data_IF_996710528709
#
_entry.id   IF_996710528709
#
_cell.length_a   1.000
_cell.length_b   1.000
_cell.length_c   1.000
_cell.angle_alpha   90.00
_cell.angle_beta   90.00
_cell.angle_gamma   90.00
#
_symmetry.space_group_name_H-M   'P 1'
#
loop_
_entity.id
_entity.type
_entity.pdbx_description
1 polymer ?
#
# COMPACT_ATOMS: atom_id res chain seq x y z
N UNK A 1 4.14 -15.88 6.31
CA UNK A 1 4.13 -13.82 5.74
C UNK A 1 3.67 -13.05 6.85
N UNK A 2 2.21 -13.60 7.51
CA UNK A 2 1.72 -12.92 8.55
C UNK A 2 2.98 -12.72 9.90
N UNK A 3 3.42 -14.12 10.10
CA UNK A 3 4.52 -14.10 11.50
C UNK A 3 5.64 -13.45 10.79
N UNK A 4 5.68 -12.81 9.83
CA UNK A 4 6.90 -11.74 9.04
C UNK A 4 6.80 -10.21 9.30
N UNK A 5 5.24 -10.43 9.42
CA UNK A 5 4.60 -8.63 8.96
C UNK A 5 4.46 -8.60 10.16
N UNK A 6 3.88 -9.47 11.27
CA UNK A 6 3.57 -9.14 12.51
C UNK A 6 1.94 -7.70 12.70
N UNK A 7 1.44 -8.46 11.69
CA UNK A 7 0.20 -7.95 11.12
C UNK A 7 -0.96 -8.03 11.02
N UNK A 8 -1.76 -7.66 10.78
CA UNK A 8 -3.53 -8.79 10.30
C UNK A 8 -4.41 -8.08 9.15
N UNK A 9 -3.74 -6.55 8.72
CA UNK A 9 -4.08 -5.90 8.19
C UNK A 9 -3.73 -6.35 6.65
N UNK A 10 -5.18 -6.10 5.94
CA UNK A 10 -5.52 -7.08 4.78
C UNK A 10 -4.49 -6.20 3.62
N UNK A 11 -4.56 -5.01 2.99
CA UNK A 11 -3.86 -4.41 2.36
C UNK A 11 -2.49 -5.03 2.66
N UNK A 12 -1.67 -4.49 3.57
CA UNK A 12 -0.51 -5.05 3.82
C UNK A 12 -0.21 -6.41 3.49
N UNK A 13 -0.82 -7.29 4.08
CA UNK A 13 -0.29 -8.99 3.65
C UNK A 13 -0.55 -8.81 2.31
N UNK A 14 -2.04 -8.77 1.71
CA UNK A 14 -2.17 -9.52 0.34
C UNK A 14 -0.74 -8.71 -0.48
N UNK A 15 -0.29 -7.44 -0.40
CA UNK A 15 0.57 -6.82 -0.97
C UNK A 15 1.77 -7.72 -0.19
N UNK A 16 2.01 -8.11 0.58
CA UNK A 16 3.29 -8.58 1.11
C UNK A 16 3.40 -9.92 0.63
N UNK A 17 2.72 -10.87 0.11
CA UNK A 17 2.58 -12.26 -0.68
C UNK A 17 3.39 -12.13 -1.77
N UNK A 18 3.25 -11.33 -2.62
CA UNK A 18 3.62 -10.79 -3.94
C UNK A 18 5.29 -10.49 -3.55
N UNK A 19 5.54 -9.65 -2.56
CA UNK A 19 6.69 -9.09 -2.48
C UNK A 19 7.93 -10.23 -1.76
N UNK A 20 7.21 -10.89 -0.79
CA UNK A 20 7.89 -11.96 -0.06
C UNK A 20 8.62 -13.08 -0.83
N UNK A 21 7.42 -13.15 -2.42
CA UNK A 21 8.51 -14.30 -3.37
C UNK A 21 9.25 -13.99 -4.14
N UNK A 22 9.08 -12.78 -4.71
CA UNK A 22 10.20 -11.59 -5.83
C UNK A 22 10.83 -11.37 -4.75
N UNK A 23 11.28 -11.47 -3.31
CA UNK A 23 12.49 -10.84 -2.50
C UNK A 23 13.13 -12.23 -2.30
N UNK A 24 12.65 -13.41 -2.53
CA UNK A 24 13.06 -15.00 -2.09
C UNK A 24 13.71 -15.34 -3.50
N UNK A 25 13.24 -14.92 -4.82
CA UNK A 25 13.48 -14.91 -5.74
C UNK A 25 15.04 -14.39 -6.07
N UNK A 26 14.46 -12.99 -5.85
CA UNK A 26 15.99 -12.00 -5.93
C UNK A 26 17.62 -12.09 -5.02
N UNK A 27 16.83 -13.01 -4.11
CA UNK A 27 17.62 -13.34 -2.94
C UNK A 27 18.91 -13.99 -3.36
N UNK A 28 18.87 -14.81 -4.97
CA UNK A 28 19.72 -15.87 -6.15
C UNK A 28 20.29 -14.17 -6.71
N UNK A 29 20.39 -13.70 -7.20
CA UNK A 29 20.89 -12.64 -7.54
C UNK A 29 21.31 -10.90 -7.07
N UNK A 30 20.88 -10.66 -6.52
CA UNK A 30 21.09 -9.79 -5.41
C UNK A 30 20.75 -9.52 -4.06
N UNK A 31 21.58 -8.78 -3.31
CA UNK A 31 21.29 -8.67 -1.97
C UNK A 31 20.64 -7.24 -1.45
N UNK A 32 20.31 -6.38 -2.34
CA UNK A 32 19.96 -5.38 -2.82
C UNK A 32 19.21 -4.74 -4.00
N UNK A 33 18.08 -3.89 -3.63
CA UNK A 33 16.97 -3.79 -4.93
C UNK A 33 16.99 -1.98 -4.58
N UNK A 34 16.44 -1.33 -5.62
CA UNK A 34 15.62 -0.25 -5.72
C UNK A 34 14.11 -0.30 -5.81
N UNK A 35 13.55 0.29 -5.50
CA UNK A 35 11.75 0.07 -5.26
C UNK A 35 11.53 1.46 -5.05
N UNK A 36 9.68 1.58 -5.85
CA UNK A 36 9.33 2.42 -5.85
C UNK A 36 8.42 3.25 -4.79
N UNK A 37 8.21 2.38 -4.00
CA UNK A 37 7.50 3.01 -2.52
C UNK A 37 7.69 4.88 -1.73
N UNK A 38 6.81 5.32 -1.78
CA UNK A 38 6.59 6.70 -1.06
C UNK A 38 6.78 7.90 -2.98
N UNK A 39 6.92 7.19 -4.03
CA UNK A 39 5.83 7.79 -4.92
C UNK A 39 4.56 8.58 -5.09
N UNK A 40 3.71 7.35 -4.86
CA UNK A 40 2.14 7.52 -4.88
C UNK A 40 1.74 8.70 -3.72
N UNK A 41 2.47 8.40 -2.32
CA UNK A 41 2.44 9.37 -1.61
C UNK A 41 2.78 10.80 -1.17
N UNK A 42 4.21 11.11 -1.86
CA UNK A 42 4.35 12.11 -2.35
C UNK A 42 4.30 13.14 -3.78
N UNK A 43 3.77 12.06 -4.79
CA UNK A 43 2.91 12.60 -6.00
C UNK A 43 1.52 12.61 -6.47
N UNK A 44 0.72 12.18 -5.60
CA UNK A 44 -0.68 12.25 -5.50
C UNK A 44 -1.18 11.02 -6.26
N UNK A 45 -0.68 9.62 -5.77
CA UNK A 45 -1.27 8.48 -6.81
C UNK A 45 -2.34 7.80 -6.45
N UNK A 46 -2.90 8.22 -5.09
CA UNK A 46 -4.13 7.51 -4.54
C UNK A 46 -5.12 8.34 -4.66
N UNK A 47 -5.16 9.82 -5.49
CA UNK A 47 -6.57 10.78 -5.04
C UNK A 47 -7.75 10.15 -6.69
N UNK A 48 -7.16 9.14 -7.72
CA UNK A 48 -7.87 8.78 -8.32
C UNK A 48 -9.01 7.58 -7.44
N UNK A 49 -8.39 7.14 -6.88
CA UNK A 49 -9.66 6.01 -6.21
C UNK A 49 -9.89 6.70 -5.08
N UNK A 50 -9.61 7.89 -4.21
CA UNK A 50 -10.31 8.43 -3.13
C UNK A 50 -11.30 9.12 -3.56
N UNK A 51 -12.01 9.26 -4.39
CA UNK A 51 -13.03 10.13 -5.16
C UNK A 51 -12.21 11.27 -5.43
N UNK A 52 -13.22 12.17 -5.58
CA UNK A 52 -13.06 13.43 -5.98
C UNK A 52 -13.33 14.10 -4.75
N UNK A 53 -11.96 14.46 -3.99
CA UNK A 53 -11.60 15.53 -2.94
C UNK A 53 -11.56 16.87 -3.64
N UNK A 54 -12.19 17.67 -3.47
CA UNK A 54 -12.34 18.62 -4.26
C UNK A 54 -11.62 19.78 -3.94
N UNK A 55 -11.00 19.96 -2.72
CA UNK A 55 -10.45 20.80 -2.13
C UNK A 55 -9.02 20.44 -2.06
N UNK A 56 -8.39 21.47 -3.03
CA UNK A 56 -6.34 20.78 -2.86
C UNK A 56 -6.31 21.19 -1.30
N UNK A 57 -6.74 21.41 -0.57
CA UNK A 57 -6.17 21.62 1.28
C UNK A 57 -6.12 20.11 1.59
N UNK A 58 -7.21 19.86 0.99
CA UNK A 58 -7.36 18.69 2.24
C UNK A 58 -7.02 17.45 1.46
N UNK A 59 -6.67 17.07 0.45
CA UNK A 59 -5.66 16.36 -0.55
C UNK A 59 -4.19 16.22 -0.08
N UNK A 60 -3.79 18.13 0.05
CA UNK A 60 -2.43 18.21 0.85
C UNK A 60 -2.44 17.45 2.18
N UNK A 61 -3.76 17.42 3.11
CA UNK A 61 -3.41 16.88 4.28
C UNK A 61 -3.51 15.00 4.43
N UNK A 62 -4.15 14.84 3.07
CA UNK A 62 -4.41 12.96 2.92
C UNK A 62 -3.17 12.88 2.83
N UNK A 63 -2.29 13.23 1.97
CA UNK A 63 -1.19 12.88 1.30
C UNK A 63 -0.01 13.17 2.37
N UNK A 64 -0.31 14.04 3.15
CA UNK A 64 0.91 14.38 4.83
C UNK A 64 0.28 13.38 5.62
N UNK A 65 -0.86 12.50 5.39
CA UNK A 65 -0.75 11.42 6.31
C UNK A 65 -0.90 10.17 6.13
N UNK A 66 -1.07 10.19 4.34
CA UNK A 66 -0.35 8.49 3.87
C UNK A 66 1.16 8.27 3.97
N UNK A 67 1.96 9.52 3.99
CA UNK A 67 3.18 9.83 3.87
C UNK A 67 3.74 8.84 5.35
N UNK A 68 2.80 9.76 6.51
CA UNK A 68 3.00 8.84 7.95
C UNK A 68 2.55 7.30 8.26
N UNK A 69 1.93 7.29 7.59
CA UNK A 69 1.01 6.27 7.58
C UNK A 69 1.95 4.63 6.97
N UNK A 70 2.64 5.30 6.12
CA UNK A 70 3.65 4.45 5.25
C UNK A 70 4.24 3.28 5.79
N UNK A 71 4.84 4.16 6.92
CA UNK A 71 5.47 3.25 8.08
C UNK A 71 5.01 1.55 8.25
N UNK A 72 3.52 1.99 8.67
CA UNK A 72 2.84 0.88 9.03
C UNK A 72 2.17 0.11 8.19
N UNK A 73 2.48 0.66 6.75
CA UNK A 73 1.50 -0.18 5.72
C UNK A 73 2.68 -0.79 4.29
N UNK A 74 3.22 0.06 3.65
CA UNK A 74 3.72 -0.07 2.79
C UNK A 74 5.09 -0.61 2.54
N UNK A 75 5.76 0.33 3.85
CA UNK A 75 6.85 0.39 4.34
C UNK A 75 7.37 -0.86 5.38
N UNK A 76 6.35 -1.29 5.85
CA UNK A 76 6.16 -2.33 7.15
C UNK A 76 6.72 -3.31 6.00
N UNK A 77 5.59 -3.89 5.05
CA UNK A 77 5.74 -4.61 3.84
C UNK A 77 7.01 -5.00 3.44
N UNK A 78 7.65 -3.66 2.90
CA UNK A 78 8.99 -3.92 2.56
C UNK A 78 10.09 -4.29 3.60
N UNK A 79 9.54 -3.63 4.47
CA UNK A 79 11.21 -4.01 5.82
C UNK A 79 10.98 -5.36 6.29
N UNK A 80 9.47 -5.59 6.90
CA UNK A 80 9.76 -7.36 7.26
C UNK A 80 9.64 -8.08 6.06
N UNK A 81 9.34 -8.23 5.02
CA UNK A 81 9.31 -9.03 4.23
C UNK A 81 10.49 -8.92 3.35
N UNK A 82 11.22 -8.39 3.07
CA UNK A 82 12.58 -8.57 1.81
C UNK A 82 13.73 -8.81 3.12
N UNK A 83 13.81 -8.11 4.06
CA UNK A 83 14.59 -8.41 4.84
C UNK A 83 14.23 -9.77 5.80
N UNK A 84 13.12 -10.74 5.76
CA UNK A 84 13.31 -12.00 5.65
C UNK A 84 14.30 -13.12 4.75
N UNK A 85 14.24 -12.53 3.99
CA UNK A 85 14.70 -13.08 2.80
C UNK A 85 16.15 -12.36 2.26
N UNK A 86 17.05 -11.83 3.47
CA UNK A 86 18.18 -11.52 3.69
C UNK A 86 18.60 -10.23 2.35
N UNK A 87 17.02 -9.84 1.73
CA UNK A 87 17.56 -8.82 0.63
C UNK A 87 17.56 -7.25 1.22
N UNK A 88 18.45 -6.60 1.29
CA UNK A 88 18.28 -5.29 1.39
C UNK A 88 17.29 -4.31 0.10
N UNK A 89 16.67 -3.28 0.68
CA UNK A 89 16.08 -2.58 -0.02
C UNK A 89 16.56 -0.87 -0.10
N UNK A 90 16.31 -0.42 -0.91
CA UNK A 90 16.17 1.39 -1.16
C UNK A 90 14.67 2.42 -1.57
N UNK A 91 14.48 2.99 -1.17
CA UNK A 91 13.04 3.44 -1.82
C UNK A 91 13.80 5.02 -2.36
N UNK A 92 14.02 5.53 -3.03
CA UNK A 92 14.75 6.82 -3.84
C UNK A 92 13.69 8.07 -3.82
N UNK A 93 12.59 7.64 -3.61
CA UNK A 93 11.07 8.30 -3.18
C UNK A 93 11.43 9.13 -2.15
N UNK A 94 11.58 8.29 -0.79
CA UNK A 94 11.29 8.65 0.42
C UNK A 94 12.89 9.18 0.94
N UNK A 95 13.77 9.62 -0.16
CA UNK A 95 14.92 10.64 -0.07
C UNK A 95 15.13 11.79 0.68
N UNK A 96 15.43 12.18 1.96
CA UNK A 96 14.84 13.55 2.37
C UNK A 96 14.66 14.83 1.65
N UNK A 97 16.07 14.82 0.01
CA UNK A 97 15.92 15.44 -0.81
C UNK A 97 15.38 15.64 -1.68
N UNK A 98 14.30 14.47 -2.03
CA UNK A 98 13.37 14.01 -2.90
C UNK A 98 11.86 14.51 -1.81
N UNK A 99 12.02 14.53 -0.76
CA UNK A 99 10.98 14.49 0.17
C UNK A 99 10.37 16.21 0.04
N UNK A 100 11.53 16.60 0.01
CA UNK A 100 11.78 18.33 0.76
C UNK A 100 11.31 18.90 -0.97
N UNK A 101 11.95 18.40 -2.00
CA UNK A 101 11.46 18.70 -3.27
C UNK A 101 9.97 18.53 -3.48
N UNK A 102 9.38 17.72 -3.20
CA UNK A 102 8.31 17.44 -3.58
C UNK A 102 7.01 17.91 -2.64
N UNK A 103 7.45 18.69 -1.59
CA UNK A 103 6.81 19.36 -0.62
C UNK A 103 6.88 20.50 -0.98
N UNK A 104 7.88 21.14 -2.11
CA UNK A 104 7.47 22.54 -2.48
C UNK A 104 6.54 22.43 -4.08
N UNK A 105 6.31 21.74 -4.73
CA UNK A 105 5.03 21.07 -5.43
C UNK A 105 4.05 21.02 -5.39
N UNK A 106 3.52 22.42 -5.98
CA UNK A 106 1.83 22.51 -5.83
C UNK A 106 1.16 21.24 -6.34
N UNK A 107 -0.21 20.92 -5.07
CA UNK A 107 -1.02 19.88 -5.52
C UNK A 107 -0.90 19.66 -6.84
N UNK A 108 -2.28 20.70 -7.46
CA UNK A 108 -2.31 20.90 -8.53
C UNK A 108 -1.55 20.77 -9.94
N UNK A 109 -0.15 20.02 -9.77
CA UNK A 109 0.83 18.81 -10.39
C UNK A 109 0.93 18.37 -9.98
N UNK A 110 0.50 17.70 -8.98
CA UNK A 110 0.70 16.74 -8.83
C UNK A 110 -0.60 15.31 -8.97
N UNK A 111 -2.05 16.45 -8.77
CA UNK A 111 -3.06 15.89 -9.67
C UNK A 111 -3.24 16.95 -10.12
N UNK A 112 -3.53 16.73 -11.58
CA UNK A 112 -3.42 17.57 -12.80
C UNK A 112 -5.17 17.32 -13.98
N UNK A 113 -5.92 18.22 -13.58
CA UNK A 113 -6.86 18.17 -14.40
C UNK A 113 -6.52 18.18 -15.53
N UNK A 114 -6.84 17.32 -16.33
CA UNK A 114 -6.96 17.22 -17.84
C UNK A 114 -8.35 17.37 -18.96
N UNK A 115 -8.52 18.90 -19.49
CA UNK A 115 -9.52 18.89 -19.84
C UNK A 115 -9.48 18.20 -21.15
N UNK A 116 -8.61 17.33 -21.69
CA UNK A 116 -8.98 16.57 -22.95
C UNK A 116 -9.52 14.82 -22.60
N UNK A 117 -9.27 14.50 -21.27
CA UNK A 117 -9.87 13.53 -20.78
C UNK A 117 -10.94 13.49 -20.24
N UNK A 118 -11.19 15.49 -19.30
CA UNK A 118 -12.09 15.21 -18.50
C UNK A 118 -11.95 14.80 -17.03
N UNK A 119 -11.00 14.54 -16.58
CA UNK A 119 -10.45 13.99 -15.90
C UNK A 119 -9.41 14.28 -15.18
N UNK A 120 -9.17 13.71 -13.53
CA UNK A 120 -7.33 14.28 -12.89
C UNK A 120 -6.94 13.64 -13.38
N UNK A 121 -5.59 13.12 -13.25
CA UNK A 121 -4.55 12.94 -13.75
C UNK A 121 -3.52 12.67 -12.67
N UNK A 122 -3.07 11.26 -12.02
CA UNK A 122 -2.20 10.99 -10.84
C UNK A 122 -1.15 11.35 -11.15
N UNK A 123 -0.41 11.61 -10.27
CA UNK A 123 1.11 11.71 -10.40
C UNK A 123 1.61 12.66 -11.82
N UNK A 124 0.97 13.22 -11.98
CA UNK A 124 1.27 14.35 -13.23
C UNK A 124 2.90 14.72 -13.46
N UNK A 125 3.24 15.76 -12.64
CA UNK A 125 4.27 16.17 -12.78
C UNK A 125 5.26 15.26 -12.86
N UNK A 126 5.31 14.04 -12.27
CA UNK A 126 6.37 12.44 -12.35
C UNK A 126 6.03 12.35 -13.68
N UNK A 127 4.99 12.03 -14.27
CA UNK A 127 4.69 11.57 -15.33
C UNK A 127 5.19 12.06 -16.64
N UNK A 128 4.88 13.65 -16.49
CA UNK A 128 5.65 14.50 -17.60
C UNK A 128 7.41 14.49 -17.41
N UNK A 129 7.65 14.82 -16.39
CA UNK A 129 9.56 14.49 -15.59
C UNK A 129 10.31 13.59 -16.71
N UNK A 130 9.20 12.32 -16.75
CA UNK A 130 10.01 11.22 -16.90
C UNK A 130 9.31 10.24 -18.62
N UNK A 131 8.68 11.70 -19.24
CA UNK A 131 7.39 10.85 -20.64
C UNK A 131 8.92 10.70 -21.79
N UNK A 132 9.28 11.29 -21.98
CA UNK A 132 10.75 11.38 -22.64
C UNK A 132 11.59 9.95 -21.99
N UNK A 133 11.37 9.31 -21.55
CA UNK A 133 12.56 8.43 -21.03
C UNK A 133 11.52 6.93 -20.81
N UNK A 134 10.26 6.52 -20.81
CA UNK A 134 9.28 5.71 -21.14
C UNK A 134 8.74 5.36 -21.98
N UNK A 135 8.09 4.40 -22.71
CA UNK A 135 7.52 4.33 -23.72
C UNK A 135 6.15 4.97 -23.35
N UNK A 136 5.23 5.20 -24.00
CA UNK A 136 3.72 6.29 -23.76
C UNK A 136 2.27 5.48 -23.27
N UNK A 137 2.96 4.54 -23.52
CA UNK A 137 1.91 2.80 -22.97
C UNK A 137 2.09 3.03 -21.53
N UNK A 138 3.66 3.25 -20.71
CA UNK A 138 4.00 2.99 -19.65
C UNK A 138 3.45 4.29 -18.85
N UNK A 139 4.00 5.32 -19.11
CA UNK A 139 3.72 6.94 -18.74
C UNK A 139 2.32 7.18 -18.70
N UNK A 140 1.39 6.93 -18.97
CA UNK A 140 -0.20 7.23 -19.26
C UNK A 140 -1.14 6.02 -18.78
N UNK A 141 -0.05 4.73 -18.19
CA UNK A 141 -0.80 3.82 -17.61
C UNK A 141 -1.93 4.64 -16.52
N UNK A 142 -2.86 4.04 -16.36
CA UNK A 142 -3.52 4.25 -14.57
C UNK A 142 -2.80 3.19 -13.11
N UNK A 143 -2.46 4.22 -12.41
CA UNK A 143 -2.01 3.58 -10.88
C UNK A 143 -3.11 2.10 -10.77
N UNK A 144 -2.35 1.14 -10.35
CA UNK A 144 -3.18 0.11 -9.71
C UNK A 144 -2.60 -0.19 -8.37
N UNK A 145 -3.48 -0.90 -7.81
CA UNK A 145 -2.66 -1.10 -6.52
C UNK A 145 -2.05 -2.61 -6.68
N UNK A 146 -0.78 -2.70 -5.98
CA UNK A 146 0.02 -3.77 -6.08
C UNK A 146 -0.61 -5.52 -5.93
N UNK A 147 -1.50 -5.61 -4.96
CA UNK A 147 -1.75 -6.55 -4.90
C UNK A 147 -3.00 -6.90 -5.54
N UNK A 148 -3.88 -5.84 -6.34
CA UNK A 148 -4.54 -6.31 -7.10
C UNK A 148 -3.61 -6.19 -8.56
N UNK A 149 -2.78 -5.95 -8.83
CA UNK A 149 -2.34 -6.03 -9.64
C UNK A 149 -1.24 -7.18 -10.02
N UNK A 150 -0.69 -7.28 -9.36
CA UNK A 150 -0.08 -9.21 -8.79
C UNK A 150 -1.55 -10.42 -8.77
N UNK A 151 -2.98 -9.56 -8.75
CA UNK A 151 -3.76 -11.11 -8.50
C UNK A 151 -3.82 -11.84 -7.67
N UNK A 152 -3.24 -11.19 -6.63
CA UNK A 152 -3.14 -11.91 -4.68
C UNK A 152 -3.89 -11.57 -4.14
N UNK A 153 -4.80 -10.14 -4.81
CA UNK A 153 -6.19 -10.38 -3.88
C UNK A 153 -7.49 -11.21 -4.15
N UNK A 154 -7.44 -11.43 -5.55
CA UNK A 154 -8.22 -12.35 -6.30
C UNK A 154 -8.13 -13.41 -5.74
N UNK A 155 -6.61 -14.22 -5.69
CA UNK A 155 -6.54 -15.56 -5.17
C UNK A 155 -6.83 -15.57 -3.31
N UNK A 156 -6.66 -14.34 -3.09
CA UNK A 156 -7.25 -14.23 -1.54
C UNK A 156 -8.60 -14.34 -0.61
N UNK A 157 -9.16 -13.39 -1.64
CA UNK A 157 -10.52 -13.80 -1.72
C UNK A 157 -11.30 -15.16 -1.84
N UNK A 158 -11.04 -15.52 -2.90
CA UNK A 158 -11.39 -16.66 -2.83
C UNK A 158 -10.85 -18.28 -1.94
N UNK A 159 -9.54 -18.14 -1.18
CA UNK A 159 -8.59 -19.20 -0.82
C UNK A 159 -9.66 -18.95 0.73
N UNK A 160 -9.75 -17.61 0.91
CA UNK A 160 -10.38 -17.74 2.30
C UNK A 160 -11.90 -17.20 2.64
N UNK A 161 -12.66 -17.46 1.32
CA UNK A 161 -14.24 -18.43 1.40
C UNK A 161 -14.60 -19.56 1.91
N UNK A 162 -14.07 -20.87 1.97
CA UNK A 162 -13.67 -21.68 2.84
C UNK A 162 -13.19 -21.62 4.34
N UNK A 163 -12.58 -20.55 4.52
CA UNK A 163 -12.33 -20.73 5.79
C UNK A 163 -12.51 -19.21 6.86
N UNK A 164 -13.67 -19.13 6.16
CA UNK A 164 -14.55 -17.86 7.33
C UNK A 164 -16.03 -17.80 6.80
N UNK A 165 -17.05 -18.26 7.27
CA UNK A 165 -18.67 -18.36 7.08
C UNK A 165 -19.18 -16.76 6.81
N UNK A 166 -20.01 -17.00 6.17
CA UNK A 166 -20.56 -15.56 6.24
C UNK A 166 -21.58 -15.84 7.32
N UNK A 167 -22.26 -16.52 8.33
CA UNK A 167 -22.22 -16.44 10.03
C UNK A 167 -21.52 -15.90 10.66
N UNK A 168 -20.11 -16.13 10.68
CA UNK A 168 -18.95 -15.63 11.34
C UNK A 168 -18.97 -14.13 11.18
N UNK A 169 -19.00 -13.71 10.02
CA UNK A 169 -19.06 -11.98 9.62
C UNK A 169 -20.25 -11.61 10.41
N UNK A 170 -21.46 -11.74 10.48
CA UNK A 170 -22.75 -11.34 10.43
C UNK A 170 -22.66 -11.24 12.13
N UNK A 171 -21.94 -11.95 12.81
CA UNK A 171 -21.63 -11.54 14.39
C UNK A 171 -20.60 -10.56 14.60
N UNK A 172 -20.30 -9.80 14.12
CA UNK A 172 -19.55 -8.80 13.49
C UNK A 172 -18.20 -9.15 14.55
N UNK A 173 -17.44 -9.67 13.98
CA UNK A 173 -15.91 -10.08 15.15
C UNK A 173 -15.36 -8.98 15.23
N UNK A 174 -15.13 -8.76 16.03
CA UNK A 174 -13.81 -8.09 16.61
C UNK A 174 -12.51 -8.61 17.48
N UNK A 175 -11.54 -7.83 17.37
CA UNK A 175 -10.15 -8.67 17.84
C UNK A 175 -10.37 -7.94 19.56
N UNK A 176 -9.64 -8.41 20.28
CA UNK A 176 -9.49 -8.25 21.85
C UNK A 176 -9.25 -6.75 22.37
N UNK A 177 -9.08 -5.44 21.27
CA UNK A 177 -8.53 -4.72 21.29
C UNK A 177 -9.92 -3.65 20.65
N UNK A 178 -11.32 -4.67 20.65
CA UNK A 178 -12.56 -3.61 20.41
C UNK A 178 -11.94 -3.54 18.66
N UNK A 179 -11.52 -3.50 17.33
CA UNK A 179 -11.06 -3.56 16.14
C UNK A 179 -12.03 -4.33 15.44
N UNK A 180 -13.27 -3.93 14.74
CA UNK A 180 -13.88 -4.47 13.80
C UNK A 180 -13.41 -5.06 12.67
N UNK A 181 -13.39 -6.82 12.43
CA UNK A 181 -13.16 -7.22 11.50
C UNK A 181 -13.97 -7.67 10.34
N UNK A 182 -13.28 -6.97 9.45
CA UNK A 182 -14.87 -6.98 8.12
C UNK A 182 -15.49 -7.38 6.70
N UNK A 183 -13.72 -8.55 6.73
CA UNK A 183 -13.83 -9.33 5.96
C UNK A 183 -13.37 -10.41 5.75
N UNK A 184 -13.73 -11.45 5.09
CA UNK A 184 -13.29 -12.73 5.12
C UNK A 184 -11.33 -13.22 5.54
N UNK A 185 -11.17 -11.85 4.77
CA UNK A 185 -9.66 -11.77 5.02
C UNK A 185 -8.55 -11.73 5.38
N UNK A 186 -9.50 -11.03 6.41
CA UNK A 186 -9.45 -9.70 7.16
C UNK A 186 -9.66 -10.79 9.01
N UNK A 187 -10.37 -11.29 8.68
CA UNK A 187 -10.91 -12.63 10.17
C UNK A 187 -9.37 -13.59 9.73
N UNK A 188 -9.55 -14.19 8.70
CA UNK A 188 -8.83 -15.24 8.42
C UNK A 188 -7.11 -14.62 9.05
N UNK A 189 -7.24 -13.70 8.53
CA UNK A 189 -5.51 -13.27 8.80
C UNK A 189 -5.08 -12.56 10.56
N UNK A 190 -6.56 -12.50 10.99
CA UNK A 190 -6.55 -12.30 12.61
C UNK A 190 -6.14 -13.50 13.24
N UNK A 191 -6.74 -14.55 12.94
CA UNK A 191 -6.30 -15.86 13.95
C UNK A 191 -5.10 -16.09 13.03
N UNK A 192 -4.66 -16.20 12.08
CA UNK A 192 -3.31 -17.06 12.10
C UNK A 192 -2.64 -15.83 12.77
N UNK A 193 -2.28 -13.92 13.09
CA UNK A 193 -2.45 -13.28 14.01
C UNK A 193 -2.23 -13.66 15.29
N UNK A 194 -3.76 -14.00 15.86
CA UNK A 194 -3.76 -14.88 17.22
C UNK A 194 -2.64 -15.91 17.50
N UNK A 195 -2.40 -17.13 16.66
CA UNK A 195 -1.86 -18.24 16.56
C UNK A 195 -0.34 -17.78 17.07
N UNK A 196 0.22 -16.96 16.30
CA UNK A 196 1.79 -16.40 16.32
C UNK A 196 1.86 -15.13 16.90
N UNK A 197 0.89 -14.68 18.03
CA UNK A 197 1.42 -13.35 19.01
C UNK A 197 0.55 -13.35 20.21
N UNK A 198 0.99 -13.16 21.49
CA UNK A 198 0.26 -13.02 22.27
C UNK A 198 -0.87 -11.80 22.45
N UNK A 199 -1.60 -12.01 23.38
CA UNK A 199 -3.36 -10.61 23.74
C UNK A 199 -2.20 -9.86 23.84
N UNK A 200 -2.91 -8.89 23.03
CA UNK A 200 -2.42 -7.07 23.14
C UNK A 200 -1.40 -6.60 22.07
N UNK A 201 -0.54 -7.80 21.22
CA UNK A 201 -0.04 -7.42 20.41
C UNK A 201 -0.96 -6.55 19.24
N UNK A 202 -2.66 -7.32 18.90
CA UNK A 202 -3.04 -6.13 17.81
C UNK A 202 -3.26 -5.08 18.29
N UNK A 203 -2.79 -4.66 19.48
CA UNK A 203 -3.11 -2.90 19.48
C UNK A 203 -1.98 -2.21 18.69
N UNK A 204 -1.05 -3.02 18.38
CA UNK A 204 0.25 -2.30 17.39
C UNK A 204 -0.23 -2.75 15.92
N UNK A 205 -1.17 -3.56 15.65
CA UNK A 205 -1.58 -3.09 14.03
C UNK A 205 -2.29 -1.81 13.87
N UNK A 206 -1.99 -1.20 12.77
CA UNK A 206 -2.51 -0.21 12.19
C UNK A 206 -2.95 -0.88 10.64
N UNK A 207 -4.32 0.03 10.51
CA UNK A 207 -4.79 -0.57 8.96
C UNK A 207 -4.40 1.07 8.02
N UNK A 208 -4.38 0.78 6.47
CA UNK A 208 -4.29 1.55 5.92
C UNK A 208 -6.19 1.90 5.29
N UNK A 209 -5.57 3.48 6.55
CA UNK A 209 -7.06 4.14 6.20
C UNK A 209 -6.57 5.80 6.00
N UNK A 210 -6.78 6.48 4.96
CA UNK A 210 -6.62 7.72 4.61
C UNK A 210 -7.41 8.50 5.04
N UNK A 211 -8.58 8.39 5.35
CA UNK A 211 -9.13 9.26 6.44
C UNK A 211 -9.43 9.34 7.68
N UNK A 212 -8.65 8.45 8.57
CA UNK A 212 -8.47 8.25 10.06
C UNK A 212 -7.05 8.51 10.29
#
# INVERSE_FOLDING_TARGET
>A
IVWYMETFDEDCISGAIANFYTSKMIANFSNCVLVGEGADELFGGYFRELKSIPDIKQKEEIARKLVRIAYNTALRRLDRGWFSNSVSYRTPYLDPEIVAFSNKIPMDLKVHYDPNKGREIEKWILREAFRDWLPEEIVDRPKLRFAGGTGVDDLMDELTKDKVTEEELQERPKTDNDLSLNSPKELYYYRLFRNNYPRGYESLVKRWDPFK
#
